data_IF_105879042002
#
_entry.id   IF_105879042002
#
_cell.length_a   1.000
_cell.length_b   1.000
_cell.length_c   1.000
_cell.angle_alpha   90.00
_cell.angle_beta   90.00
_cell.angle_gamma   90.00
#
_symmetry.space_group_name_H-M   'P 1'
#
loop_
_entity.id
_entity.type
_entity.pdbx_description
1 polymer ?
#
# COMPACT_ATOMS: atom_id res chain seq x y z
N UNK A 1 -8.74 -4.84 -11.58
CA UNK A 1 -8.66 -4.20 -10.94
C UNK A 1 -7.29 -3.41 -10.28
N UNK A 2 -7.37 -2.40 -9.81
CA UNK A 2 -5.49 -1.94 -9.18
C UNK A 2 -5.70 -1.68 -7.65
N UNK A 3 -4.78 -1.54 -7.03
CA UNK A 3 -4.65 -1.16 -5.46
C UNK A 3 -3.59 -0.04 -5.52
N UNK A 4 -4.10 0.70 -4.58
CA UNK A 4 -3.24 2.20 -4.85
C UNK A 4 -1.62 1.97 -3.87
N UNK A 5 -0.49 2.80 -4.25
CA UNK A 5 0.59 2.37 -3.57
C UNK A 5 1.18 3.81 -3.45
N UNK A 6 0.86 4.12 -2.16
CA UNK A 6 2.05 4.71 -1.30
C UNK A 6 3.17 4.54 -0.27
N UNK A 7 3.53 5.64 -0.50
CA UNK A 7 5.09 5.39 0.69
C UNK A 7 5.65 3.77 0.45
N UNK A 8 5.57 3.56 1.57
CA UNK A 8 5.69 2.07 1.56
C UNK A 8 4.60 1.05 1.64
N UNK A 9 4.63 0.20 0.42
CA UNK A 9 3.22 -0.69 0.69
C UNK A 9 3.44 -2.14 0.62
N UNK A 10 2.89 -2.91 1.38
CA UNK A 10 2.82 -4.37 1.23
C UNK A 10 1.42 -4.78 0.76
N UNK A 11 1.75 -5.21 -0.54
CA UNK A 11 0.82 -6.16 -1.28
C UNK A 11 0.69 -6.96 -1.24
N UNK A 12 0.08 -8.23 -1.02
CA UNK A 12 -0.46 -9.33 -0.62
C UNK A 12 -1.73 -9.99 -1.42
N UNK A 13 -1.33 -11.34 -1.94
CA UNK A 13 -2.24 -12.26 -2.68
C UNK A 13 -3.63 -12.66 -1.71
N UNK A 14 -4.74 -12.02 -2.61
CA UNK A 14 -5.83 -12.68 -1.67
C UNK A 14 -6.15 -13.70 -1.45
N UNK A 15 -5.86 -14.67 -2.78
CA UNK A 15 -6.09 -16.31 -2.47
C UNK A 15 -5.26 -16.81 -1.53
N UNK A 16 -3.96 -16.28 -1.68
CA UNK A 16 -3.08 -16.78 -0.88
C UNK A 16 -3.36 -16.64 0.59
N UNK A 17 -3.83 -15.41 1.09
CA UNK A 17 -4.42 -15.29 2.47
C UNK A 17 -5.68 -15.89 2.49
N UNK A 18 -6.68 -16.26 1.51
CA UNK A 18 -7.62 -17.24 2.05
C UNK A 18 -7.34 -18.68 2.39
N UNK A 19 -6.20 -19.07 1.46
CA UNK A 19 -5.78 -20.50 1.27
C UNK A 19 -4.67 -20.78 2.71
N UNK A 20 -3.92 -19.79 3.06
CA UNK A 20 -2.74 -20.36 3.80
C UNK A 20 -3.00 -19.23 5.09
N UNK A 21 -3.28 -18.01 5.29
CA UNK A 21 -3.40 -17.66 6.16
C UNK A 21 -4.34 -17.20 7.84
N UNK A 22 -3.96 -17.94 8.55
CA UNK A 22 -4.42 -18.24 10.02
C UNK A 22 -5.88 -17.75 10.10
N UNK A 23 -7.09 -18.78 9.97
CA UNK A 23 -8.49 -17.75 10.02
C UNK A 23 -8.56 -17.28 8.78
N UNK A 24 -7.93 -17.73 7.67
CA UNK A 24 -7.71 -16.54 6.28
C UNK A 24 -8.34 -15.41 6.42
N UNK A 25 -9.79 -14.65 5.93
CA UNK A 25 -9.73 -13.95 5.39
C UNK A 25 -10.10 -13.25 6.76
N UNK A 26 -10.91 -13.38 7.64
CA UNK A 26 -11.25 -13.02 9.11
C UNK A 26 -10.07 -12.65 10.17
N UNK A 27 -9.18 -13.86 9.68
CA UNK A 27 -7.62 -13.69 10.64
C UNK A 27 -6.97 -12.73 10.30
N UNK A 28 -7.05 -12.54 8.65
CA UNK A 28 -5.87 -11.42 8.17
C UNK A 28 -7.01 -10.05 8.34
N UNK A 29 -7.91 -9.49 8.19
CA UNK A 29 -8.63 -7.93 8.51
C UNK A 29 -8.75 -7.71 10.48
N UNK A 30 -8.30 -8.81 11.25
CA UNK A 30 -7.90 -8.59 12.44
C UNK A 30 -6.39 -8.35 13.19
N UNK A 31 -5.89 -8.22 11.99
CA UNK A 31 -4.04 -8.39 11.86
C UNK A 31 -4.29 -6.91 11.09
N UNK A 32 -4.74 -6.09 10.92
CA UNK A 32 -4.45 -5.08 9.86
C UNK A 32 -3.92 -3.99 11.44
N UNK A 33 -2.66 -3.20 10.68
CA UNK A 33 -1.95 -2.34 11.74
C UNK A 33 -2.57 -1.17 11.76
N UNK A 34 -2.95 -0.67 10.56
CA UNK A 34 -3.65 0.73 10.45
C UNK A 34 -4.67 1.11 9.08
N UNK A 35 -5.21 2.10 9.09
CA UNK A 35 -6.17 2.37 8.43
C UNK A 35 -6.00 2.48 6.87
N UNK A 36 -4.87 1.93 6.27
CA UNK A 36 -4.50 2.23 5.36
C UNK A 36 -4.57 0.94 4.00
N UNK A 37 -5.14 0.06 4.47
CA UNK A 37 -5.79 -1.18 3.78
C UNK A 37 -6.68 -0.53 2.71
N UNK A 38 -6.25 -1.19 1.35
CA UNK A 38 -6.75 -1.19 0.54
C UNK A 38 -7.27 -2.21 -0.74
N UNK A 39 -8.23 -3.10 -0.51
CA UNK A 39 -8.13 -4.51 -1.87
C UNK A 39 -9.18 -3.70 -2.93
N UNK A 40 -8.60 -4.92 -4.03
CA UNK A 40 -9.43 -5.00 -5.26
C UNK A 40 -10.20 -6.33 -5.07
N UNK A 41 -10.21 -6.99 -5.94
CA UNK A 41 -10.35 -8.45 -5.99
C UNK A 41 -9.84 -9.43 -5.38
N UNK A 42 -8.00 -9.68 -6.33
CA UNK A 42 -6.78 -9.94 -6.28
C UNK A 42 -5.69 -9.74 -5.10
N UNK A 43 -5.76 -8.39 -5.12
CA UNK A 43 -4.65 -7.81 -4.07
C UNK A 43 -5.06 -6.94 -3.28
N UNK A 44 -4.66 -7.38 -1.69
CA UNK A 44 -4.48 -6.30 -0.31
C UNK A 44 -3.75 -5.75 -0.56
N UNK A 45 -3.49 -4.22 -0.07
CA UNK A 45 -2.31 -3.41 0.21
C UNK A 45 -2.77 -2.52 1.21
N UNK A 46 -1.75 -2.68 2.30
CA UNK A 46 -1.86 -1.94 3.55
C UNK A 46 0.02 -0.81 3.02
N UNK A 47 -0.24 0.31 3.58
CA UNK A 47 0.62 1.16 3.74
C UNK A 47 1.18 1.77 4.70
N UNK A 48 2.30 1.79 4.50
CA UNK A 48 3.30 2.36 5.74
C UNK A 48 4.67 3.51 5.40
N UNK A 49 4.48 4.07 6.37
CA UNK A 49 5.49 5.89 6.25
C UNK A 49 7.14 5.19 6.09
N UNK A 50 7.50 4.05 6.62
CA UNK A 50 8.96 3.77 6.42
C UNK A 50 9.19 2.01 6.47
N UNK A 51 9.74 1.37 6.26
CA UNK A 51 10.33 0.65 6.15
C UNK A 51 10.58 -0.82 7.43
N UNK A 52 10.59 0.05 8.37
CA UNK A 52 10.72 -1.02 9.52
C UNK A 52 9.50 -0.96 9.55
N UNK A 53 8.68 -0.45 10.03
CA UNK A 53 7.23 -1.06 10.25
C UNK A 53 6.43 -2.05 8.68
N UNK A 54 7.06 -1.53 8.04
CA UNK A 54 6.48 -2.17 6.86
C UNK A 54 6.88 -3.82 6.84
N UNK A 55 8.37 -4.07 7.31
CA UNK A 55 9.12 -5.42 7.68
C UNK A 55 8.56 -6.03 9.10
N UNK A 56 8.52 -5.41 9.90
CA UNK A 56 7.40 -5.64 10.88
C UNK A 56 6.71 -6.11 10.65
N UNK A 57 4.84 -5.66 9.77
CA UNK A 57 3.61 -6.31 9.47
C UNK A 57 4.38 -7.48 8.96
N UNK A 58 5.28 -7.32 7.49
CA UNK A 58 5.55 -8.74 7.03
C UNK A 58 5.91 -9.83 8.00
N UNK A 59 6.55 -9.55 8.91
CA UNK A 59 6.96 -10.82 9.73
C UNK A 59 5.81 -11.55 10.61
N UNK A 60 4.50 -10.62 10.81
CA UNK A 60 3.56 -10.88 11.56
C UNK A 60 2.76 -11.74 10.24
N UNK A 61 2.37 -11.38 9.49
CA UNK A 61 1.86 -12.01 8.21
C UNK A 61 2.66 -13.49 7.84
N UNK A 62 3.93 -13.20 7.93
CA UNK A 62 4.82 -14.72 7.71
C UNK A 62 4.64 -15.60 9.29
N UNK A 63 4.88 -15.32 10.59
CA UNK A 63 4.00 -15.90 11.14
C UNK A 63 2.80 -16.47 11.71
N UNK A 64 1.93 -15.87 10.50
CA UNK A 64 0.44 -16.57 10.25
C UNK A 64 0.05 -16.85 9.18
N UNK A 65 1.24 -18.12 8.60
CA UNK A 65 1.07 -18.83 7.31
C UNK A 65 1.54 -18.56 5.81
N UNK A 66 1.99 -17.20 6.11
CA UNK A 66 2.11 -16.79 4.71
C UNK A 66 3.47 -17.13 4.25
N UNK A 67 4.18 -16.93 3.36
CA UNK A 67 5.00 -17.06 2.81
C UNK A 67 6.04 -16.28 1.58
N UNK A 68 7.13 -15.42 1.67
CA UNK A 68 8.06 -14.91 1.09
C UNK A 68 9.43 -15.23 0.68
N UNK A 69 9.38 -16.31 0.10
CA UNK A 69 10.69 -16.73 -0.80
C UNK A 69 10.73 -17.59 -1.79
N UNK A 70 11.50 -17.82 -2.24
CA UNK A 70 11.92 -18.41 -3.74
C UNK A 70 11.32 -18.84 -4.35
N UNK A 71 10.73 -20.15 -3.45
CA UNK A 71 9.46 -21.04 -3.75
C UNK A 71 8.15 -20.48 -3.91
N UNK A 72 7.28 -19.28 -3.25
CA UNK A 72 6.39 -18.80 -3.28
C UNK A 72 6.20 -17.55 -2.54
N UNK A 73 6.37 -16.72 -3.11
CA UNK A 73 5.49 -15.02 -2.83
C UNK A 73 4.37 -14.77 -2.83
N UNK A 74 3.76 -14.61 -1.51
CA UNK A 74 2.69 -14.47 -1.50
C UNK A 74 2.27 -12.79 -0.92
N UNK A 75 3.12 -12.21 -0.60
CA UNK A 75 3.07 -10.36 -0.74
C UNK A 75 4.61 -10.33 -1.50
N UNK A 76 4.63 -8.34 -1.10
CA UNK A 76 5.57 -7.78 -1.86
C UNK A 76 5.55 -6.90 -1.57
N UNK A 77 6.73 -5.72 -1.24
CA UNK A 77 7.04 -4.37 -0.53
C UNK A 77 7.35 -3.54 -1.74
N UNK A 78 6.23 -2.72 -1.84
CA UNK A 78 6.17 -1.78 -3.19
C UNK A 78 6.51 -0.25 -2.49
N UNK A 79 7.85 0.25 -3.21
CA UNK A 79 8.11 1.30 -3.44
C UNK A 79 7.72 2.46 -4.17
N UNK A 80 6.90 3.40 -3.68
CA UNK A 80 5.78 4.52 -4.24
C UNK A 80 6.34 4.71 -5.39
N UNK A 81 7.98 5.17 -5.49
CA UNK A 81 8.29 5.95 -6.71
C UNK A 81 9.06 4.93 -7.29
N UNK A 82 9.46 3.64 -6.83
CA UNK A 82 10.57 2.14 -7.50
C UNK A 82 9.61 1.33 -7.92
N UNK A 83 8.50 1.01 -7.10
CA UNK A 83 8.21 -0.24 -7.67
C UNK A 83 8.70 -1.55 -6.78
N UNK A 84 7.90 -2.59 -7.21
CA UNK A 84 8.40 -3.41 -6.18
C UNK A 84 9.80 -3.99 -5.72
N UNK A 85 10.17 -3.77 -4.65
CA UNK A 85 11.70 -3.88 -3.77
C UNK A 85 12.24 -5.06 -4.49
N UNK A 86 11.60 -6.31 -4.84
CA UNK A 86 12.13 -7.37 -5.26
C UNK A 86 11.77 -7.73 -6.46
N UNK A 87 12.02 -8.87 -7.00
CA UNK A 87 11.83 -9.55 -8.87
C UNK A 87 10.54 -10.14 -8.35
N UNK A 88 9.50 -9.33 -8.39
CA UNK A 88 7.76 -10.05 -8.43
C UNK A 88 7.95 -10.17 -9.68
N UNK A 89 6.78 -11.42 -9.91
CA UNK A 89 6.24 -12.33 -11.05
C UNK A 89 5.08 -12.36 -11.40
N UNK A 90 4.15 -11.99 -10.41
CA UNK A 90 3.07 -11.77 -10.41
C UNK A 90 2.29 -11.01 -9.96
N UNK A 91 3.30 -9.71 -10.08
CA UNK A 91 2.30 -8.35 -9.84
C UNK A 91 3.00 -7.10 -11.15
N UNK A 92 2.31 -6.02 -11.55
CA UNK A 92 2.75 -5.30 -12.43
C UNK A 92 2.54 -4.13 -11.41
N UNK A 93 3.34 -2.64 -11.57
CA UNK A 93 3.27 -1.62 -11.54
C UNK A 93 3.53 -0.85 -12.31
N UNK A 94 3.08 0.73 -11.83
CA UNK A 94 2.77 1.57 -12.65
C UNK A 94 2.81 2.76 -11.98
N UNK A 95 3.36 3.88 -12.44
CA UNK A 95 2.93 5.58 -12.11
C UNK A 95 2.61 6.28 -12.85
N UNK A 96 1.83 6.72 -12.97
CA UNK A 96 0.65 7.50 -13.56
C UNK A 96 0.08 8.76 -12.74
N UNK A 97 -0.48 9.49 -13.66
CA UNK A 97 -1.52 10.89 -13.05
C UNK A 97 -2.82 10.44 -12.78
N UNK A 98 -3.37 10.71 -11.52
CA UNK A 98 -4.99 11.02 -11.08
C UNK A 98 -5.54 11.71 -12.29
N UNK A 99 -6.61 11.14 -12.71
CA UNK A 99 -7.26 11.81 -14.14
C UNK A 99 -7.95 13.27 -13.41
N UNK A 100 -7.62 14.13 -14.17
CA UNK A 100 -7.82 15.74 -13.86
C UNK A 100 -7.36 16.42 -12.84
N UNK A 101 -6.14 15.86 -12.03
CA UNK A 101 -5.35 16.28 -11.05
C UNK A 101 -3.85 16.40 -11.59
N UNK A 102 -2.88 17.14 -11.04
CA UNK A 102 -1.05 17.02 -11.50
C UNK A 102 -0.74 16.05 -10.49
N UNK A 103 -1.38 15.17 -9.88
CA UNK A 103 -1.19 14.55 -8.35
C UNK A 103 -0.48 12.72 -9.52
N UNK A 104 0.80 12.68 -9.32
CA UNK A 104 1.54 11.28 -9.76
C UNK A 104 0.49 10.28 -8.87
N UNK A 105 0.40 9.11 -8.93
CA UNK A 105 -0.46 8.15 -8.20
C UNK A 105 1.10 6.80 -8.44
N UNK A 106 0.75 6.06 -7.97
CA UNK A 106 1.43 4.80 -7.86
C UNK A 106 0.43 3.14 -8.05
N UNK A 107 0.14 2.10 -8.54
CA UNK A 107 -0.90 1.49 -8.70
C UNK A 107 -0.13 0.03 -8.58
N UNK A 108 -0.92 -1.14 -8.51
CA UNK A 108 -0.49 -2.25 -8.81
C UNK A 108 -1.39 -3.43 -8.76
N UNK A 109 -1.28 -4.11 -9.53
CA UNK A 109 -2.47 -5.03 -10.26
C UNK A 109 -1.52 -6.71 -10.53
N UNK A 110 -2.86 -7.62 -10.06
CA UNK A 110 -2.26 -8.96 -10.27
C UNK A 110 -1.79 -9.03 -11.91
N UNK A 111 -0.61 -10.15 -11.90
CA UNK A 111 -0.34 -10.19 -13.70
C UNK A 111 -0.20 -11.67 -13.92
N UNK A 112 -1.37 -12.46 -14.21
CA UNK A 112 -1.15 -13.79 -14.94
C UNK A 112 -0.19 -14.46 -16.16
N UNK A 113 0.72 -13.52 -16.03
CA UNK A 113 2.16 -13.70 -17.48
C UNK A 113 1.87 -13.21 -18.76
N UNK A 114 0.61 -12.57 -18.68
CA UNK A 114 0.61 -12.05 -20.39
C UNK A 114 1.57 -10.79 -20.37
N UNK A 115 2.02 -10.35 -21.36
CA UNK A 115 2.38 -9.19 -21.08
C UNK A 115 1.51 -8.26 -21.63
N UNK A 116 0.92 -6.75 -20.78
CA UNK A 116 0.30 -6.01 -21.37
C UNK A 116 0.40 -5.70 -23.00
N UNK A 117 -0.72 -5.67 -23.91
CA UNK A 117 -0.27 -5.13 -25.12
C UNK A 117 -0.75 -3.48 -24.58
N UNK A 118 -0.01 -2.77 -25.57
CA UNK A 118 -0.64 -1.28 -25.25
C UNK A 118 -1.77 -0.70 -25.22
N UNK A 119 -2.75 -1.33 -25.59
CA UNK A 119 -4.40 -1.24 -25.53
C UNK A 119 -4.98 -1.37 -24.03
N UNK A 120 -3.65 -2.84 -23.14
CA UNK A 120 -4.27 -3.02 -22.11
C UNK A 120 -3.60 -1.60 -20.78
N UNK A 121 -2.69 -0.87 -21.38
CA UNK A 121 -1.86 0.19 -20.58
C UNK A 121 -3.53 1.48 -20.39
N UNK A 122 -3.64 1.69 -21.45
CA UNK A 122 -4.70 2.40 -21.78
C UNK A 122 -5.57 2.18 -21.03
N UNK A 123 -6.51 0.87 -20.96
CA UNK A 123 -7.70 0.42 -20.15
C UNK A 123 -7.10 0.67 -18.83
N UNK A 124 -6.00 0.14 -18.06
CA UNK A 124 -5.57 0.64 -16.69
C UNK A 124 -6.28 2.01 -16.15
N UNK A 125 -5.68 3.00 -17.24
CA UNK A 125 -5.86 4.57 -17.18
C UNK A 125 -7.80 4.83 -16.29
N UNK A 126 -8.56 4.09 -17.11
CA UNK A 126 -10.11 3.70 -17.20
C UNK A 126 -10.21 2.80 -16.23
N UNK A 127 -10.08 1.62 -15.43
CA UNK A 127 -9.61 0.61 -14.37
C UNK A 127 -10.05 2.10 -12.81
N UNK A 128 -11.15 1.17 -11.84
CA UNK A 128 -11.66 1.60 -10.62
C UNK A 128 -10.15 1.24 -10.23
N UNK A 129 -9.52 2.17 -9.44
CA UNK A 129 -8.27 2.13 -8.21
C UNK A 129 -8.73 2.01 -7.33
N UNK A 130 -8.71 0.86 -6.39
CA UNK A 130 -9.14 0.90 -5.04
C UNK A 130 -8.09 1.33 -4.47
N UNK A 131 -8.74 2.35 -3.11
CA UNK A 131 -7.64 3.39 -2.52
C UNK A 131 -8.42 3.08 -0.80
N UNK A 132 -7.79 3.30 0.02
CA UNK A 132 -8.16 3.43 1.74
C UNK A 132 -9.50 4.45 2.03
N UNK A 133 -10.41 3.89 2.77
CA UNK A 133 -11.73 4.91 2.38
C UNK A 133 -12.03 5.87 2.88
N UNK A 134 -11.07 6.82 3.02
CA UNK A 134 -10.35 8.14 3.54
C UNK A 134 -9.37 9.11 2.72
N UNK A 135 -8.83 8.21 1.98
CA UNK A 135 -7.77 8.53 1.30
C UNK A 135 -7.93 10.10 0.41
N UNK A 136 -7.17 10.44 0.10
CA UNK A 136 -7.37 11.88 -0.22
C UNK A 136 -5.28 12.02 -1.00
N UNK A 137 -5.70 12.52 -2.78
CA UNK A 137 -3.78 12.56 -3.15
C UNK A 137 -3.13 13.36 -2.54
N UNK A 138 -1.72 12.94 -2.13
CA UNK A 138 -0.55 12.95 -1.41
C UNK A 138 -1.05 12.93 0.33
N UNK A 139 -1.90 12.15 0.37
CA UNK A 139 -2.42 11.53 1.71
C UNK A 139 -0.93 10.65 2.56
N UNK A 140 -0.49 10.54 1.48
CA UNK A 140 0.76 9.46 2.24
C UNK A 140 2.15 9.82 1.07
N UNK A 141 2.84 11.04 1.45
CA UNK A 141 4.07 10.88 0.54
C UNK A 141 5.44 10.56 1.30
N UNK A 142 6.18 9.74 0.45
CA UNK A 142 7.42 8.68 0.42
C UNK A 142 8.31 10.23 1.04
N UNK A 143 9.49 9.91 1.89
CA UNK A 143 10.52 10.65 2.34
C UNK A 143 10.10 11.85 2.87
N UNK A 144 8.59 12.45 3.29
CA UNK A 144 8.59 13.51 4.47
C UNK A 144 9.50 13.24 5.80
N UNK A 145 10.54 13.57 6.44
CA UNK A 145 11.31 13.53 7.51
C UNK A 145 10.26 14.49 7.78
N UNK A 146 9.75 14.08 9.32
CA UNK A 146 8.42 14.58 10.01
C UNK A 146 9.33 15.98 11.08
N UNK A 147 10.76 16.20 11.22
CA UNK A 147 11.09 17.43 11.67
C UNK A 147 11.47 18.67 11.65
N UNK A 148 10.45 18.31 10.27
CA UNK A 148 10.04 20.11 9.77
C UNK A 148 8.36 20.44 9.76
N UNK A 149 7.83 19.36 10.20
CA UNK A 149 6.37 19.58 9.98
C UNK A 149 6.01 19.79 11.09
N UNK A 150 4.63 20.71 11.76
CA UNK A 150 3.99 21.92 12.29
C UNK A 150 2.89 20.40 12.78
N UNK A 151 2.33 20.03 13.90
CA UNK A 151 1.47 18.79 14.39
C UNK A 151 0.17 20.36 14.63
N UNK A 152 -0.94 19.97 13.37
CA UNK A 152 -2.38 20.71 13.89
C UNK A 152 -3.43 20.09 14.58
N UNK A 153 -3.67 18.63 14.22
CA UNK A 153 -4.44 17.95 15.26
C UNK A 153 -4.35 16.71 14.70
N UNK A 154 -5.12 16.02 15.13
CA UNK A 154 -5.55 14.97 15.14
C UNK A 154 -6.71 14.64 14.59
N UNK A 155 -6.95 13.79 13.33
CA UNK A 155 -8.50 12.98 12.83
C UNK A 155 -8.70 11.69 11.92
N UNK A 156 -9.66 11.20 12.27
CA UNK A 156 -10.18 10.03 11.83
C UNK A 156 -8.83 8.79 12.25
N UNK A 157 -8.34 8.72 12.97
CA UNK A 157 -6.56 7.76 13.08
C UNK A 157 -5.51 8.39 12.18
N UNK A 158 -5.47 10.07 12.14
CA UNK A 158 -4.26 10.16 11.73
C UNK A 158 -3.95 11.22 12.25
N UNK A 159 -2.75 11.58 12.24
CA UNK A 159 -1.95 13.02 12.51
C UNK A 159 -1.74 14.09 11.71
N UNK A 160 -2.55 15.17 11.66
CA UNK A 160 -2.04 16.07 10.51
C UNK A 160 -1.46 17.42 11.02
N UNK A 161 -0.64 17.31 10.03
CA UNK A 161 0.61 18.46 10.15
C UNK A 161 1.00 18.90 8.95
N UNK A 162 1.10 20.35 9.04
CA UNK A 162 1.33 21.62 8.44
C UNK A 162 2.86 21.37 7.71
N UNK A 163 2.94 21.40 6.43
CA UNK A 163 4.41 21.42 5.72
C UNK A 163 4.61 22.84 5.43
N UNK A 164 5.60 23.57 5.76
CA UNK A 164 5.62 25.14 5.57
C UNK A 164 6.31 25.12 4.51
N UNK A 165 7.59 23.84 3.97
CA UNK A 165 8.54 23.61 2.57
C UNK A 165 7.19 23.89 1.42
N UNK A 166 6.39 22.92 1.97
CA UNK A 166 4.92 22.37 1.05
C UNK A 166 4.04 23.36 0.25
N UNK A 167 4.21 24.18 1.81
CA UNK A 167 2.62 24.92 2.28
C UNK A 167 1.20 24.43 1.82
N UNK A 168 1.10 23.30 2.41
CA UNK A 168 0.24 21.92 2.45
C UNK A 168 0.24 21.41 3.40
N UNK A 169 -1.30 20.77 4.27
CA UNK A 169 -1.30 19.57 5.11
C UNK A 169 -1.03 18.09 4.87
N UNK A 170 -0.15 17.58 5.69
CA UNK A 170 0.30 16.30 5.60
C UNK A 170 -0.44 15.45 6.78
N UNK A 171 -0.85 14.33 6.64
CA UNK A 171 -1.97 13.73 6.96
C UNK A 171 -0.66 12.13 7.33
N UNK A 172 -0.19 12.07 8.70
CA UNK A 172 0.65 10.78 9.12
C UNK A 172 -0.57 9.89 9.73
N UNK A 173 -0.72 8.48 9.21
CA UNK A 173 -0.87 7.56 9.69
C UNK A 173 -0.63 7.13 11.23
N UNK A 174 -1.64 7.32 12.11
CA UNK A 174 -0.92 6.41 13.73
C UNK A 174 -0.98 5.05 13.45
N UNK A 175 0.69 4.35 13.87
CA UNK A 175 0.40 3.33 14.02
C UNK A 175 0.20 3.00 15.36
N UNK A 176 -1.06 1.89 15.68
CA UNK A 176 -0.93 1.87 17.05
C UNK A 176 0.11 0.68 17.42
N UNK A 177 1.05 1.18 17.73
CA UNK A 177 2.08 0.40 18.66
C UNK A 177 0.92 0.12 20.44
N UNK A 178 1.04 -0.87 20.38
CA UNK A 178 0.11 -1.04 21.72
C UNK A 178 1.38 -1.49 22.39
N UNK A 179 1.78 -0.48 23.91
CA UNK A 179 2.74 -1.17 24.47
C UNK A 179 2.05 -2.51 25.05
N UNK A 180 2.97 -3.29 25.11
CA UNK A 180 3.15 -4.19 25.89
C UNK A 180 3.52 -3.45 27.71
#
# INVERSE_FOLDING_TARGET
MAVLCEAYSVVVRRDAIEEYFDNGWSGFLENIPNGTMCTDEELVRVGFMDTTLANEYIQLLLSNGLRFDSGRADLEIVDQNKGPINDCKWMQFLKTKLKDTSHDISICWLWEGHKPTEGVILKIGSQKIATPANWKPGLMEHGVGTDHLEYLRDEDGMTVYWDPKKEKEVFIVKSETTPN
#
